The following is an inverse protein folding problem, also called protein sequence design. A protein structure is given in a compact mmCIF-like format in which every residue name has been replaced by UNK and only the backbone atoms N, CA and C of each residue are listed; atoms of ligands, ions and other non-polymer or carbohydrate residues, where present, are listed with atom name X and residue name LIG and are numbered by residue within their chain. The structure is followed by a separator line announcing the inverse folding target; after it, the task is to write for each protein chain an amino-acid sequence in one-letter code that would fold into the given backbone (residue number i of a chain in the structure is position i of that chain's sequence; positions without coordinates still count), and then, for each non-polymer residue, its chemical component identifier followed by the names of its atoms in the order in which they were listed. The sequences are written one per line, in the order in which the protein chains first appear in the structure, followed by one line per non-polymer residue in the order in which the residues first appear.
data_IF_106671015453
#
_entry.id   IF_106671015453
#
_cell.length_a   1.000
_cell.length_b   1.000
_cell.length_c   1.000
_cell.angle_alpha   90.00
_cell.angle_beta   90.00
_cell.angle_gamma   90.00
#
_symmetry.space_group_name_H-M   'P 1'
#
loop_
_entity.id
_entity.type
_entity.pdbx_description
1 polymer ?
#
# COMPACT_ATOMS: atom_id res chain seq x y z
N UNK A 1 31.88 17.17 -43.09
CA UNK A 1 32.84 18.72 -43.12
C UNK A 1 33.10 19.14 -41.53
N UNK A 2 34.17 18.41 -41.08
CA UNK A 2 35.86 19.27 -40.97
C UNK A 2 35.54 19.93 -40.19
N UNK A 3 36.48 20.77 -39.05
CA UNK A 3 37.52 20.63 -38.51
C UNK A 3 37.87 21.34 -37.25
N UNK A 4 37.99 21.13 -36.23
CA UNK A 4 39.86 21.16 -35.46
C UNK A 4 39.98 22.25 -35.17
N UNK A 5 41.08 22.13 -34.07
CA UNK A 5 42.12 22.86 -33.24
C UNK A 5 41.71 23.88 -32.26
N UNK A 6 42.41 23.08 -31.45
CA UNK A 6 43.73 23.18 -31.01
C UNK A 6 44.11 24.68 -30.39
N UNK A 7 44.62 25.13 -29.07
CA UNK A 7 45.82 24.53 -28.17
C UNK A 7 46.53 25.22 -27.42
N UNK A 8 46.65 25.61 -26.01
CA UNK A 8 48.12 25.69 -25.65
C UNK A 8 48.69 26.88 -24.59
N UNK A 9 48.72 25.83 -23.54
CA UNK A 9 49.73 25.72 -22.56
C UNK A 9 50.75 27.24 -22.34
N UNK A 10 50.75 27.56 -21.02
CA UNK A 10 52.14 27.38 -20.13
C UNK A 10 52.14 28.22 -18.82
N UNK A 11 52.17 27.59 -17.84
CA UNK A 11 53.68 27.51 -16.85
C UNK A 11 54.20 28.87 -16.28
N UNK A 12 54.69 28.42 -14.97
CA UNK A 12 55.58 29.14 -14.39
C UNK A 12 55.59 29.60 -12.84
N UNK A 13 55.45 29.39 -12.31
CA UNK A 13 57.08 29.07 -11.38
C UNK A 13 57.31 29.96 -10.30
N UNK A 14 57.47 29.26 -9.03
CA UNK A 14 57.90 29.20 -8.19
C UNK A 14 58.36 30.84 -7.36
N UNK A 15 58.41 30.66 -6.27
CA UNK A 15 59.87 31.08 -5.44
C UNK A 15 59.31 30.52 -3.94
N UNK A 16 60.63 30.20 -3.15
CA UNK A 16 60.64 29.88 -1.71
C UNK A 16 61.17 30.85 -0.51
N UNK A 17 61.08 30.67 0.37
CA UNK A 17 61.56 31.00 2.00
C UNK A 17 62.38 32.24 2.18
N UNK A 18 62.95 32.93 3.77
CA UNK A 18 63.21 31.60 5.08
C UNK A 18 62.71 31.67 5.88
N UNK A 19 62.44 30.85 7.37
CA UNK A 19 63.28 30.72 8.27
C UNK A 19 63.39 32.00 9.42
N UNK A 20 62.83 32.25 10.52
CA UNK A 20 63.16 32.09 11.64
C UNK A 20 63.26 31.64 12.78
N UNK A 21 63.90 30.86 13.62
CA UNK A 21 63.93 29.89 14.66
C UNK A 21 63.85 30.75 15.70
N UNK A 22 63.13 30.92 17.26
CA UNK A 22 63.31 31.36 18.56
C UNK A 22 63.05 30.51 19.28
N UNK A 23 64.23 29.77 19.99
CA UNK A 23 63.99 28.45 21.08
C UNK A 23 63.35 29.89 22.34
N UNK A 24 62.61 29.00 23.30
CA UNK A 24 62.54 28.95 24.46
C UNK A 24 61.76 28.29 25.17
N UNK A 25 62.37 27.69 26.52
CA UNK A 25 62.69 26.62 27.26
C UNK A 25 61.83 26.65 28.19
N UNK A 26 61.28 25.37 28.35
CA UNK A 26 60.22 24.64 28.97
C UNK A 26 59.60 25.07 30.44
N UNK A 27 58.32 25.47 30.84
CA UNK A 27 57.31 25.77 32.61
C UNK A 27 56.88 24.40 32.19
N UNK A 28 56.89 23.65 33.53
CA UNK A 28 56.28 22.49 33.94
C UNK A 28 54.75 23.11 34.10
N UNK A 29 54.12 22.28 33.49
CA UNK A 29 52.61 22.49 33.57
C UNK A 29 52.32 20.92 34.89
N UNK A 30 51.25 21.11 35.18
CA UNK A 30 50.11 19.99 36.33
C UNK A 30 50.05 18.92 35.60
N UNK A 31 49.51 17.75 36.64
CA UNK A 31 49.37 16.56 36.02
C UNK A 31 47.70 16.98 35.75
N UNK A 32 47.24 15.96 34.54
CA UNK A 32 45.50 16.13 34.47
C UNK A 32 45.31 14.97 35.34
N UNK A 33 44.18 15.85 35.85
CA UNK A 33 42.63 15.20 36.69
C UNK A 33 42.16 14.21 35.51
N UNK A 34 42.58 13.03 35.40
CA UNK A 34 41.06 11.98 34.56
C UNK A 34 39.70 11.94 34.96
N UNK A 35 39.52 12.67 34.36
CA UNK A 35 37.68 12.46 34.41
C UNK A 35 37.38 11.38 33.25
N UNK A 36 36.88 10.43 33.60
CA UNK A 36 36.37 9.22 33.05
C UNK A 36 34.82 9.79 32.70
N UNK A 37 35.08 10.52 31.53
CA UNK A 37 33.17 10.70 30.84
C UNK A 37 33.12 9.28 30.06
N UNK A 38 31.69 9.09 31.01
CA UNK A 38 31.21 7.83 30.23
C UNK A 38 30.28 8.10 29.10
N UNK A 39 30.77 7.39 27.91
CA UNK A 39 30.48 7.52 26.65
C UNK A 39 29.20 6.75 26.71
N UNK A 40 28.03 7.77 26.74
CA UNK A 40 26.67 7.13 27.05
C UNK A 40 26.80 6.83 25.48
N UNK A 41 26.16 6.11 24.49
CA UNK A 41 25.76 6.04 23.50
C UNK A 41 24.69 6.68 23.24
N UNK A 42 24.23 7.36 21.82
CA UNK A 42 23.19 7.96 21.16
C UNK A 42 21.95 7.19 21.39
N UNK A 43 20.65 7.31 22.24
CA UNK A 43 19.58 6.57 22.43
C UNK A 43 19.31 6.23 20.63
N UNK A 44 19.51 4.92 20.49
CA UNK A 44 18.88 4.16 19.32
C UNK A 44 17.78 5.00 19.21
N UNK A 45 17.22 5.36 17.80
CA UNK A 45 16.28 6.34 17.23
C UNK A 45 15.22 5.60 17.64
N UNK A 46 13.64 5.83 18.44
CA UNK A 46 12.97 4.71 18.29
C UNK A 46 12.33 4.51 17.03
N UNK A 47 11.63 3.53 16.75
CA UNK A 47 10.83 3.02 15.30
C UNK A 47 10.08 3.84 14.89
N UNK A 48 9.81 4.49 13.63
CA UNK A 48 9.50 4.89 12.98
C UNK A 48 7.78 4.73 13.35
N UNK A 49 7.16 5.51 13.65
CA UNK A 49 5.95 5.34 13.53
C UNK A 49 5.54 4.14 12.74
N UNK A 50 4.52 3.48 12.46
CA UNK A 50 4.16 2.36 11.34
C UNK A 50 3.01 3.47 10.71
N UNK A 51 2.78 3.30 9.78
CA UNK A 51 1.51 4.04 8.87
C UNK A 51 0.41 3.85 9.96
N UNK A 52 -0.45 5.39 9.57
CA UNK A 52 -1.43 5.02 11.09
C UNK A 52 -2.56 4.30 10.30
N UNK A 53 -2.84 3.63 11.35
CA UNK A 53 -3.38 2.39 11.08
C UNK A 53 -5.08 3.39 10.53
N UNK A 54 -5.41 3.21 9.41
CA UNK A 54 -6.56 3.37 8.83
C UNK A 54 -7.80 2.31 9.40
N UNK A 55 -9.06 3.00 9.68
CA UNK A 55 -10.17 2.32 10.58
C UNK A 55 -9.69 2.07 12.13
N UNK A 56 -10.51 1.60 12.63
CA UNK A 56 -10.96 1.24 14.37
C UNK A 56 -10.12 0.31 14.24
N UNK A 57 -9.40 -0.06 15.61
CA UNK A 57 -8.74 -1.54 15.76
C UNK A 57 -10.12 -2.46 16.23
N UNK A 58 -11.20 -2.41 16.01
CA UNK A 58 -11.91 -2.94 16.16
C UNK A 58 -12.95 -3.54 14.43
N UNK A 59 -12.08 -2.75 13.04
CA UNK A 59 -12.28 -2.97 12.29
C UNK A 59 -11.88 -4.61 12.00
N UNK A 60 -13.08 -5.37 11.02
CA UNK A 60 -12.78 -6.92 10.74
C UNK A 60 -11.65 -7.04 10.19
N UNK A 61 -11.00 -5.90 9.48
CA UNK A 61 -10.12 -5.53 8.64
C UNK A 61 -8.72 -5.89 9.75
N UNK A 62 -8.72 -4.64 10.89
CA UNK A 62 -7.61 -4.61 11.59
C UNK A 62 -7.69 -5.58 13.02
N UNK A 63 -8.81 -7.08 13.12
CA UNK A 63 -8.62 -8.25 13.83
C UNK A 63 -7.79 -9.17 13.26
N UNK A 64 -6.78 -9.28 14.35
CA UNK A 64 -6.32 -10.90 13.39
C UNK A 64 -7.17 -12.41 13.89
N UNK A 65 -6.63 -13.21 13.00
CA UNK A 65 -7.67 -14.37 12.94
C UNK A 65 -7.75 -15.26 14.52
N UNK A 66 -8.50 -15.73 15.24
CA UNK A 66 -8.52 -16.60 16.25
C UNK A 66 -7.55 -17.75 16.07
N UNK A 67 -7.11 -18.00 17.24
CA UNK A 67 -5.97 -19.30 16.93
C UNK A 67 -6.74 -20.28 16.91
N UNK A 68 -8.09 -20.83 16.92
CA UNK A 68 -8.57 -21.50 16.66
C UNK A 68 -9.71 -21.44 15.95
N UNK A 69 -9.69 -21.07 14.21
CA UNK A 69 -10.58 -20.41 13.54
C UNK A 69 -11.64 -21.81 12.97
N UNK A 70 -13.05 -21.54 12.79
CA UNK A 70 -14.46 -22.35 11.87
C UNK A 70 -13.84 -22.48 10.53
N UNK A 71 -13.37 -23.42 10.17
CA UNK A 71 -13.29 -23.38 8.64
C UNK A 71 -14.31 -23.73 7.84
N UNK A 72 -14.46 -23.38 6.67
CA UNK A 72 -15.66 -23.90 5.91
C UNK A 72 -14.94 -25.31 5.49
N UNK A 73 -16.48 -26.06 5.34
CA UNK A 73 -16.55 -26.92 4.70
C UNK A 73 -16.31 -27.32 3.06
N UNK A 74 -16.06 -26.38 2.77
CA UNK A 74 -15.75 -26.84 1.44
C UNK A 74 -14.18 -25.31 1.45
N UNK A 75 -13.38 -25.58 2.45
CA UNK A 75 -12.27 -24.90 2.40
C UNK A 75 -11.31 -25.51 1.35
N UNK A 76 -10.90 -26.78 1.63
CA UNK A 76 -9.96 -27.59 0.86
C UNK A 76 -10.16 -27.01 -1.01
N UNK A 77 -11.57 -27.55 -1.26
CA UNK A 77 -11.98 -27.20 -3.07
C UNK A 77 -11.52 -25.76 -2.90
N UNK A 78 -12.31 -24.36 -1.99
CA UNK A 78 -11.58 -23.31 -2.14
C UNK A 78 -10.25 -22.74 -2.40
N UNK A 79 -9.50 -23.11 -1.46
CA UNK A 79 -8.45 -23.27 -1.65
C UNK A 79 -7.47 -23.44 -2.69
N UNK A 80 -7.88 -25.04 -3.37
CA UNK A 80 -6.99 -25.52 -4.48
C UNK A 80 -8.22 -24.94 -5.74
N UNK A 81 -8.55 -23.92 -5.83
CA UNK A 81 -8.69 -23.10 -6.80
C UNK A 81 -8.35 -21.73 -6.67
N UNK A 82 -7.74 -21.27 -5.18
CA UNK A 82 -7.65 -20.02 -5.04
C UNK A 82 -6.08 -19.87 -5.46
N UNK A 83 -5.15 -21.40 -5.04
CA UNK A 83 -3.79 -21.42 -5.09
C UNK A 83 -3.79 -21.88 -6.73
N UNK A 84 -4.43 -21.41 -7.62
CA UNK A 84 -4.18 -21.73 -9.52
C UNK A 84 -3.04 -20.82 -9.84
N UNK A 85 -3.65 -19.41 -9.39
CA UNK A 85 -3.19 -18.00 -9.89
C UNK A 85 -3.27 -17.02 -8.64
N UNK A 86 -2.13 -16.60 -7.72
CA UNK A 86 -1.56 -15.73 -6.88
C UNK A 86 -1.32 -14.68 -7.30
N UNK A 87 -1.52 -13.22 -7.75
CA UNK A 87 -0.69 -12.63 -8.15
C UNK A 87 -0.84 -11.06 -6.92
N UNK A 88 -0.08 -10.10 -7.36
CA UNK A 88 -0.11 -8.61 -6.23
C UNK A 88 -0.14 -7.48 -7.66
N UNK A 89 -1.37 -6.90 -7.35
CA UNK A 89 -1.79 -6.22 -8.26
C UNK A 89 -1.27 -4.41 -7.84
N UNK A 90 0.09 -3.79 -8.30
CA UNK A 90 0.85 -3.08 -8.40
C UNK A 90 0.91 -1.51 -8.80
N UNK A 91 -0.24 -1.69 -10.66
CA UNK A 91 -0.35 -0.59 -11.40
C UNK A 91 -1.45 -0.61 -11.93
N UNK A 92 -1.84 -1.39 -12.42
CA UNK A 92 -2.97 -1.57 -13.83
C UNK A 92 -4.41 -1.37 -12.93
N UNK A 93 -4.75 -1.93 -12.03
CA UNK A 93 -5.65 -2.29 -10.99
C UNK A 93 -5.07 -1.94 -9.21
N UNK A 94 -3.61 -1.82 -9.52
CA UNK A 94 -3.76 -1.39 -8.27
C UNK A 94 -4.53 -0.16 -7.42
N UNK A 95 -4.07 0.63 -6.44
CA UNK A 95 -5.37 1.49 -5.88
C UNK A 95 -4.35 2.82 -5.50
N UNK A 96 -4.26 3.77 -6.36
CA UNK A 96 -4.49 4.92 -6.19
C UNK A 96 -5.30 6.03 -5.21
N UNK A 97 -3.74 6.06 -3.91
CA UNK A 97 -4.07 6.91 -2.64
C UNK A 97 -3.57 7.70 -2.87
N UNK A 98 -4.21 8.99 -1.82
CA UNK A 98 -3.62 10.52 -1.67
C UNK A 98 -4.25 10.77 -0.86
N UNK A 99 -3.37 11.71 -0.04
CA UNK A 99 -3.65 12.04 1.66
C UNK A 99 -4.31 13.72 1.36
N UNK A 100 -4.72 13.99 2.00
CA UNK A 100 -5.52 15.66 2.02
C UNK A 100 -5.64 15.88 3.50
N UNK A 101 -5.28 17.18 3.58
CA UNK A 101 -5.72 18.62 4.24
C UNK A 101 -6.59 19.55 4.08
N UNK A 102 -6.85 20.35 5.20
CA UNK A 102 -7.29 21.51 5.15
C UNK A 102 -7.30 22.58 3.78
N UNK A 103 -5.36 22.27 3.66
CA UNK A 103 -5.34 23.07 2.42
C UNK A 103 -5.44 22.86 0.98
N UNK A 104 -6.10 21.86 0.85
CA UNK A 104 -6.57 21.11 -0.45
C UNK A 104 -8.20 21.88 -0.62
N UNK A 105 -8.33 22.50 -1.90
CA UNK A 105 -9.48 22.90 -1.93
C UNK A 105 -10.38 21.56 -2.70
N UNK A 106 -11.70 21.80 -2.28
CA UNK A 106 -12.65 20.50 -1.97
C UNK A 106 -13.44 21.51 -4.15
N UNK A 107 -13.69 20.10 -4.35
CA UNK A 107 -14.30 19.88 -5.42
C UNK A 107 -15.43 19.30 -5.66
N UNK A 108 -16.23 19.63 -6.93
CA UNK A 108 -17.78 18.92 -6.80
C UNK A 108 -17.26 17.08 -7.37
N UNK A 109 -18.21 16.18 -7.21
CA UNK A 109 -18.05 14.56 -8.33
C UNK A 109 -19.71 14.48 -8.74
N UNK A 110 -19.68 14.16 -9.35
CA UNK A 110 -20.55 13.46 -10.42
C UNK A 110 -21.11 12.15 -10.50
N UNK A 111 -21.60 11.79 -10.11
CA UNK A 111 -21.55 9.98 -10.35
C UNK A 111 -22.77 9.66 -11.96
N UNK A 112 -22.17 8.75 -12.52
CA UNK A 112 -22.69 8.55 -13.91
C UNK A 112 -23.96 7.13 -14.13
N UNK A 113 -23.68 6.48 -12.83
CA UNK A 113 -24.57 5.34 -12.87
C UNK A 113 -25.92 5.76 -11.79
N UNK A 114 -26.90 5.28 -12.63
CA UNK A 114 -28.12 5.32 -11.40
C UNK A 114 -27.82 4.46 -10.83
N UNK A 115 -27.56 3.82 -9.80
CA UNK A 115 -27.84 2.95 -8.69
C UNK A 115 -28.79 3.08 -7.75
N UNK A 116 -28.95 4.47 -7.08
CA UNK A 116 -29.68 5.22 -6.29
C UNK A 116 -28.84 6.30 -6.30
N UNK A 117 -29.43 7.01 -4.49
CA UNK A 117 -28.07 8.33 -4.48
C UNK A 117 -26.38 7.83 -4.26
N UNK A 118 -26.08 8.73 -5.32
CA UNK A 118 -25.08 8.64 -4.85
C UNK A 118 -24.13 9.24 -3.51
N UNK A 119 -23.37 9.23 -2.50
CA UNK A 119 -22.79 9.76 -1.46
C UNK A 119 -21.77 10.87 -2.09
N UNK A 120 -21.03 10.49 -3.32
CA UNK A 120 -20.39 11.50 -3.36
C UNK A 120 -20.86 12.77 -3.92
N UNK A 121 -22.37 13.12 -4.37
CA UNK A 121 -22.68 14.34 -4.92
C UNK A 121 -23.47 15.21 -3.48
N UNK A 122 -23.52 14.64 -2.46
CA UNK A 122 -23.97 15.09 -1.52
C UNK A 122 -22.98 16.24 -0.98
N UNK A 123 -22.27 16.92 -1.64
CA UNK A 123 -21.15 17.61 -0.90
C UNK A 123 -19.87 18.06 -2.01
N UNK A 124 -18.81 18.81 -1.49
CA UNK A 124 -17.78 18.89 -2.30
C UNK A 124 -16.58 18.09 -1.47
N UNK A 125 -16.22 17.42 -2.39
CA UNK A 125 -14.40 16.89 -1.58
C UNK A 125 -13.28 17.14 -1.99
N UNK A 126 -12.45 16.91 -0.96
CA UNK A 126 -10.90 17.49 -1.11
C UNK A 126 -10.27 16.49 -1.76
N UNK A 127 -10.31 16.77 -3.36
CA UNK A 127 -9.13 15.73 -4.20
C UNK A 127 -8.36 16.52 -4.76
N UNK A 128 -6.83 16.14 -4.75
CA UNK A 128 -6.07 16.68 -5.11
C UNK A 128 -5.24 16.89 -6.59
N UNK A 129 -5.44 18.43 -6.92
CA UNK A 129 -4.95 18.70 -8.26
C UNK A 129 -4.55 17.82 -9.08
N UNK A 130 -3.63 17.19 -8.84
CA UNK A 130 -2.49 16.41 -9.46
C UNK A 130 -2.70 14.60 -9.16
N UNK A 131 -3.83 14.73 -8.44
CA UNK A 131 -4.36 13.43 -8.81
C UNK A 131 -4.59 12.53 -9.98
N UNK A 132 -4.15 11.50 -9.91
CA UNK A 132 -4.30 10.19 -11.05
C UNK A 132 -5.18 9.26 -10.75
N UNK A 133 -5.83 9.27 -11.37
CA UNK A 133 -6.61 7.35 -10.87
C UNK A 133 -6.04 6.03 -11.53
N UNK A 134 -5.81 4.86 -10.94
CA UNK A 134 -5.42 4.18 -11.37
C UNK A 134 -5.72 3.83 -12.58
N UNK A 135 -4.98 3.16 -13.59
CA UNK A 135 -4.44 3.36 -15.20
C UNK A 135 -5.65 1.81 -15.59
N UNK A 136 -5.71 1.00 -14.92
CA UNK A 136 -6.78 0.39 -15.75
C UNK A 136 -8.02 0.42 -15.88
N UNK A 137 -8.91 0.29 -16.46
CA UNK A 137 -10.69 0.43 -16.20
C UNK A 137 -11.15 0.86 -15.17
N UNK A 138 -10.88 0.17 -14.53
CA UNK A 138 -11.57 0.65 -12.92
C UNK A 138 -11.10 1.48 -12.73
N UNK A 139 -10.15 2.20 -12.90
CA UNK A 139 -9.44 3.58 -12.63
C UNK A 139 -9.86 4.73 -11.37
N UNK A 140 -9.85 3.05 -10.20
CA UNK A 140 -9.92 3.70 -8.98
C UNK A 140 -9.26 4.83 -8.20
N UNK A 141 -9.63 5.94 -7.57
CA UNK A 141 -8.65 6.46 -6.71
C UNK A 141 -9.55 6.51 -5.92
N UNK A 142 -8.74 6.46 -4.63
CA UNK A 142 -9.23 6.92 -2.72
C UNK A 142 -8.57 7.96 -2.87
N UNK A 143 -9.27 9.14 -1.80
CA UNK A 143 -8.16 10.49 -0.81
C UNK A 143 -9.08 9.91 0.60
N UNK A 144 -7.87 9.84 0.84
CA UNK A 144 -7.89 9.82 2.91
C UNK A 144 -7.98 11.48 3.13
N UNK A 145 -8.86 11.89 3.46
CA UNK A 145 -9.52 13.41 3.87
C UNK A 145 -9.20 13.59 5.55
N UNK A 146 -8.11 13.71 5.91
CA UNK A 146 -8.02 13.91 7.43
C UNK A 146 -8.50 15.07 7.98
N UNK A 147 -8.76 16.34 6.96
CA UNK A 147 -9.46 17.43 7.85
C UNK A 147 -11.25 16.83 7.96
N UNK A 148 -12.19 16.05 7.14
CA UNK A 148 -13.18 15.23 7.54
C UNK A 148 -13.25 14.21 8.25
N UNK A 149 -12.06 13.42 8.29
CA UNK A 149 -11.75 12.02 9.30
C UNK A 149 -12.64 11.15 8.33
N UNK A 150 -12.40 11.10 6.87
CA UNK A 150 -13.21 9.79 5.93
C UNK A 150 -11.76 9.84 4.61
N UNK A 151 -12.20 8.68 3.95
CA UNK A 151 -11.99 8.75 3.06
C UNK A 151 -13.03 9.11 1.70
N UNK A 152 -12.55 9.28 0.41
CA UNK A 152 -13.38 9.93 -0.67
C UNK A 152 -12.68 8.14 -1.82
N UNK A 153 -14.09 7.87 -2.16
CA UNK A 153 -13.69 6.85 -3.22
C UNK A 153 -14.11 6.75 -4.15
N UNK A 154 -13.57 6.45 -5.30
CA UNK A 154 -14.11 6.86 -6.59
C UNK A 154 -13.66 5.91 -7.91
N UNK A 155 -14.76 5.11 -8.43
CA UNK A 155 -14.78 4.26 -8.89
C UNK A 155 -14.82 4.65 -10.71
N UNK A 156 -13.95 4.55 -11.43
CA UNK A 156 -13.76 5.02 -12.77
C UNK A 156 -13.70 6.58 -12.77
N UNK A 157 -13.02 7.28 -11.99
CA UNK A 157 -12.45 8.26 -12.03
C UNK A 157 -12.27 9.29 -12.91
N UNK A 158 -13.00 10.27 -13.06
CA UNK A 158 -12.41 11.19 -14.38
C UNK A 158 -12.31 12.75 -14.35
N UNK A 159 -11.08 13.19 -14.09
CA UNK A 159 -11.14 15.07 -13.88
C UNK A 159 -11.43 15.88 -15.21
N UNK A 160 -12.59 16.04 -15.11
CA UNK A 160 -13.00 17.65 -16.44
C UNK A 160 -12.40 19.02 -15.94
N UNK A 161 -12.13 19.02 -14.78
CA UNK A 161 -11.60 20.35 -14.61
C UNK A 161 -11.09 20.49 -13.47
N UNK A 162 -10.63 22.02 -12.62
CA UNK A 162 -10.10 22.00 -11.48
C UNK A 162 -11.19 21.55 -10.63
N UNK A 163 -12.45 22.07 -11.03
CA UNK A 163 -13.64 22.44 -9.77
C UNK A 163 -14.35 20.99 -9.76
N UNK A 164 -14.43 19.96 -10.89
CA UNK A 164 -15.21 18.88 -11.55
C UNK A 164 -14.58 17.70 -11.31
N UNK A 165 -14.74 16.79 -11.12
CA UNK A 165 -14.62 15.49 -11.29
C UNK A 165 -15.99 14.36 -11.49
N UNK A 166 -15.92 13.43 -12.16
CA UNK A 166 -17.15 12.26 -12.35
C UNK A 166 -16.59 11.26 -11.48
N UNK A 167 -17.61 10.27 -11.60
CA UNK A 167 -17.16 8.90 -11.42
C UNK A 167 -18.50 7.56 -11.43
N UNK A 168 -18.11 6.72 -12.20
CA UNK A 168 -19.32 6.06 -12.20
C UNK A 168 -19.90 5.41 -11.31
N UNK A 169 -19.30 5.28 -9.94
CA UNK A 169 -19.64 5.02 -8.89
C UNK A 169 -18.92 6.09 -7.81
N UNK A 170 -19.64 6.00 -6.32
CA UNK A 170 -18.49 5.80 -5.17
C UNK A 170 -18.89 6.27 -4.04
N UNK A 171 -18.29 6.40 -2.73
CA UNK A 171 -18.57 5.95 -1.10
C UNK A 171 -17.67 7.01 -0.59
N UNK A 172 -18.05 7.15 1.04
CA UNK A 172 -17.30 8.06 1.75
C UNK A 172 -17.19 7.14 2.59
N UNK A 173 -16.17 6.67 3.31
CA UNK A 173 -16.20 6.17 4.57
C UNK A 173 -15.26 6.69 6.06
N UNK A 174 -15.98 6.86 7.03
CA UNK A 174 -15.50 7.25 8.08
C UNK A 174 -13.87 6.47 8.78
N UNK A 175 -12.77 6.85 8.64
CA UNK A 175 -11.25 6.78 8.99
C UNK A 175 -11.22 5.90 9.88
N UNK A 176 -12.08 6.37 11.25
CA UNK A 176 -12.38 6.04 12.38
C UNK A 176 -13.19 4.70 12.31
N UNK A 177 -14.17 4.76 11.57
CA UNK A 177 -15.38 3.16 11.76
C UNK A 177 -14.34 2.11 11.32
N UNK A 178 -15.49 1.07 10.66
CA UNK A 178 -15.43 -0.29 10.86
C UNK A 178 -14.64 -0.86 8.98
N UNK A 179 -14.58 0.64 8.18
CA UNK A 179 -14.18 0.32 6.70
C UNK A 179 -15.24 -0.17 5.46
N UNK A 180 -16.21 -0.29 6.41
CA UNK A 180 -18.02 -0.86 5.84
C UNK A 180 -18.96 0.60 5.71
N UNK A 181 -19.27 1.37 4.82
CA UNK A 181 -19.56 2.58 4.56
C UNK A 181 -20.70 2.32 4.32
N UNK A 182 -21.72 3.60 5.11
CA UNK A 182 -23.35 3.01 4.79
C UNK A 182 -23.78 2.41 3.88
N UNK A 183 -22.72 3.30 2.30
CA UNK A 183 -23.55 3.13 0.75
C UNK A 183 -22.26 2.93 0.58
N UNK A 184 -22.26 1.61 -0.43
CA UNK A 184 -21.21 -0.02 -1.43
C UNK A 184 -20.13 0.97 -1.93
N UNK A 185 -18.77 0.68 -1.71
CA UNK A 185 -18.01 1.14 -2.31
C UNK A 185 -17.79 -0.01 -3.34
N UNK A 186 -17.22 -1.06 -3.02
CA UNK A 186 -16.83 -1.82 -4.60
C UNK A 186 -17.59 -3.63 -4.27
N UNK A 187 -17.60 -4.40 -4.91
CA UNK A 187 -18.18 -5.33 -5.14
C UNK A 187 -19.00 -6.16 -3.83
N UNK A 188 -17.88 -6.44 -2.68
CA UNK A 188 -18.48 -6.76 -1.30
C UNK A 188 -19.08 -5.54 -0.68
N UNK A 189 -18.91 -4.55 -1.03
CA UNK A 189 -19.83 -3.35 -0.39
C UNK A 189 -18.84 -2.60 0.55
N UNK A 190 -17.76 -3.43 0.40
CA UNK A 190 -15.96 -2.08 1.81
C UNK A 190 -15.97 -1.63 0.59
N UNK A 191 -15.17 -0.14 1.85
CA UNK A 191 -14.56 0.36 1.50
C UNK A 191 -13.16 0.26 0.56
N UNK A 192 -12.81 0.16 -0.67
CA UNK A 192 -11.52 0.35 -1.55
C UNK A 192 -10.24 0.58 -0.50
N UNK A 193 -9.99 1.08 0.25
CA UNK A 193 -9.06 1.50 1.08
C UNK A 193 -8.54 0.43 1.76
N UNK A 194 -10.27 -0.51 2.26
CA UNK A 194 -10.08 -1.77 3.52
C UNK A 194 -9.31 -3.16 3.22
N UNK A 195 -8.05 -2.96 3.82
CA UNK A 195 -7.27 -3.94 3.22
C UNK A 195 -6.06 -4.04 2.17
N UNK A 196 -5.87 -3.09 1.78
CA UNK A 196 -5.08 -2.21 0.70
C UNK A 196 -3.80 -2.71 1.74
N UNK A 197 -2.63 -3.27 0.53
CA UNK A 197 -1.12 -3.31 1.02
C UNK A 197 -0.69 -1.83 0.78
N UNK A 198 -0.34 -0.77 2.10
CA UNK A 198 0.39 0.21 1.63
C UNK A 198 1.64 0.15 1.27
N UNK A 199 2.44 1.29 1.00
CA UNK A 199 3.70 1.41 0.49
C UNK A 199 4.40 1.49 1.05
N UNK A 200 4.20 2.38 2.45
CA UNK A 200 5.20 2.26 3.52
C UNK A 200 5.39 0.69 4.20
N UNK A 201 4.13 -0.13 4.59
CA UNK A 201 3.89 -1.93 5.00
C UNK A 201 5.09 -2.35 4.43
N UNK A 202 5.20 -2.21 3.46
CA UNK A 202 5.97 -2.77 2.24
C UNK A 202 7.40 -2.63 2.59
N UNK A 203 7.72 -1.12 2.78
CA UNK A 203 8.68 -0.32 3.24
C UNK A 203 9.53 -0.96 4.47
N UNK A 204 8.48 -0.99 5.45
CA UNK A 204 8.92 -1.29 6.92
C UNK A 204 9.05 -2.75 6.89
N UNK A 205 8.23 -3.74 6.24
CA UNK A 205 8.50 -5.16 6.25
C UNK A 205 7.18 -5.82 7.02
N UNK A 206 6.43 -5.32 6.87
CA UNK A 206 5.35 -5.40 8.22
C UNK A 206 4.00 -4.86 7.76
N UNK A 207 2.75 -5.44 7.50
CA UNK A 207 1.39 -5.58 7.48
C UNK A 207 0.73 -5.67 8.61
N UNK A 208 -0.04 -4.66 9.42
CA UNK A 208 -0.66 -5.39 10.32
C UNK A 208 -2.10 -5.07 10.40
N UNK A 209 -2.85 -6.14 9.18
CA UNK A 209 -4.37 -6.26 8.76
C UNK A 209 -4.59 -7.13 8.03
N UNK A 210 -5.41 -7.46 7.44
CA UNK A 210 -6.15 -8.62 6.59
C UNK A 210 -6.09 -7.93 5.61
N UNK A 211 -5.33 -8.59 4.58
CA UNK A 211 -5.23 -8.16 2.93
C UNK A 211 -6.77 -8.28 2.19
N UNK A 212 -6.50 -7.84 1.02
CA UNK A 212 -8.13 -7.98 0.19
C UNK A 212 -7.49 -8.68 -1.00
N UNK A 213 -8.59 -9.50 -1.74
CA UNK A 213 -8.39 -9.78 -3.24
C UNK A 213 -9.43 -9.65 -3.73
N UNK A 214 -9.70 -9.32 -5.11
CA UNK A 214 -10.52 -9.82 -6.21
C UNK A 214 -10.46 -11.34 -6.55
N UNK A 215 -11.49 -12.25 -7.18
CA UNK A 215 -11.49 -12.97 -7.64
C UNK A 215 -11.90 -13.55 -8.49
N UNK A 216 -12.15 -14.13 -9.88
CA UNK A 216 -12.90 -14.54 -11.04
C UNK A 216 -14.17 -15.55 -10.59
N UNK A 217 -13.61 -16.22 -9.24
CA UNK A 217 -14.99 -17.20 -8.77
C UNK A 217 -15.50 -16.76 -7.51
N UNK A 218 -16.44 -15.38 -7.32
CA UNK A 218 -16.76 -14.91 -6.46
C UNK A 218 -18.15 -15.51 -6.68
N UNK A 219 -18.95 -16.19 -5.26
CA UNK A 219 -20.08 -16.94 -5.29
C UNK A 219 -21.28 -16.00 -5.85
N UNK A 220 -22.25 -16.16 -6.80
CA UNK A 220 -23.39 -15.78 -7.01
C UNK A 220 -24.48 -16.15 -5.52
N UNK A 221 -24.99 -14.62 -5.98
CA UNK A 221 -25.91 -14.90 -4.37
C UNK A 221 -25.57 -14.90 -2.93
N UNK A 222 -23.93 -14.94 -2.68
CA UNK A 222 -23.87 -15.94 -1.48
C UNK A 222 -22.46 -14.44 -0.92
N UNK A 223 -22.41 -13.96 0.46
CA UNK A 223 -21.64 -13.30 1.08
C UNK A 223 -21.85 -13.40 2.43
N UNK A 224 -20.90 -13.07 2.94
CA UNK A 224 -20.46 -13.51 4.20
C UNK A 224 -19.84 -12.24 4.95
N UNK A 225 -20.13 -11.45 6.34
CA UNK A 225 -19.50 -10.48 6.81
C UNK A 225 -18.00 -10.54 6.96
N UNK A 226 -17.22 -9.81 6.66
CA UNK A 226 -17.87 -7.82 6.59
C UNK A 226 -18.25 -7.98 4.68
N UNK A 227 -18.46 -8.40 4.00
CA UNK A 227 -19.38 -8.14 2.86
C UNK A 227 -20.97 -7.69 3.51
N UNK A 228 -21.12 -6.89 2.40
CA UNK A 228 -22.49 -6.12 2.83
C UNK A 228 -23.97 -6.93 2.07
N UNK A 229 -23.08 -6.79 0.66
CA UNK A 229 -23.72 -6.97 -0.88
C UNK A 229 -22.45 -8.73 -1.54
N UNK A 230 -22.65 -8.69 -2.27
CA UNK A 230 -21.88 -9.53 -3.88
C UNK A 230 -22.62 -9.30 -4.71
N UNK A 231 -20.99 -9.29 -5.85
CA UNK A 231 -21.45 -8.65 -7.23
C UNK A 231 -20.99 -10.09 -8.17
N UNK A 232 -20.57 -11.06 -7.33
CA UNK A 232 -20.18 -12.26 -7.84
C UNK A 232 -21.69 -13.17 -8.65
N UNK A 233 -20.62 -14.12 -9.95
CA UNK A 233 -21.03 -14.56 -10.62
C UNK A 233 -21.07 -15.84 -10.74
N UNK A 234 -20.10 -16.37 -9.65
CA UNK A 234 -20.27 -18.53 -9.84
C UNK A 234 -21.35 -18.65 -9.20
N UNK A 235 -21.46 -19.96 -9.92
CA UNK A 235 -22.46 -20.94 -9.33
C UNK A 235 -21.62 -22.46 -9.18
N UNK A 236 -20.24 -22.47 -9.24
CA UNK A 236 -19.38 -23.51 -8.92
C UNK A 236 -19.62 -24.23 -7.34
N UNK A 237 -19.40 -25.28 -7.30
CA UNK A 237 -19.48 -25.46 -5.94
C UNK A 237 -17.90 -25.21 -4.96
N UNK A 238 -16.85 -24.73 -5.27
CA UNK A 238 -15.78 -24.34 -5.00
C UNK A 238 -16.32 -22.67 -5.32
N UNK A 239 -17.10 -21.78 -5.36
CA UNK A 239 -16.97 -20.33 -5.61
C UNK A 239 -16.38 -19.91 -3.98
N UNK A 240 -15.87 -18.65 -4.10
CA UNK A 240 -15.72 -17.96 -2.84
C UNK A 240 -16.77 -17.42 -2.18
N UNK A 241 -17.57 -16.94 -1.80
CA UNK A 241 -18.55 -15.83 -0.81
C UNK A 241 -18.02 -14.85 -0.89
N UNK A 242 -18.26 -13.80 -1.27
CA UNK A 242 -17.39 -12.54 -0.59
C UNK A 242 -17.41 -12.59 0.91
N UNK A 243 -16.55 -11.67 1.25
CA UNK A 243 -16.68 -11.26 2.72
C UNK A 243 -15.64 -13.04 3.50
N UNK A 244 -15.69 -13.88 2.53
CA UNK A 244 -15.10 -14.75 2.73
C UNK A 244 -13.69 -14.62 3.30
N UNK A 245 -12.70 -14.89 4.76
CA UNK A 245 -11.53 -15.08 5.01
C UNK A 245 -10.65 -16.13 4.32
N UNK A 246 -9.50 -16.04 3.57
CA UNK A 246 -8.99 -17.36 3.65
C UNK A 246 -7.56 -16.69 4.90
N UNK A 247 -6.06 -17.78 4.92
CA UNK A 247 -5.78 -17.62 5.76
C UNK A 247 -4.35 -18.75 5.57
N UNK A 248 -2.97 -18.27 5.20
CA UNK A 248 -2.04 -19.30 4.94
C UNK A 248 -1.71 -19.94 6.15
N UNK A 249 -1.96 -21.09 6.59
CA UNK A 249 -1.19 -22.10 7.67
C UNK A 249 -0.26 -21.36 8.61
N UNK A 250 -0.61 -20.92 9.66
CA UNK A 250 0.24 -20.66 10.42
C UNK A 250 1.41 -21.43 11.06
N UNK A 251 1.12 -22.80 10.86
CA UNK A 251 2.44 -24.03 11.02
C UNK A 251 3.35 -23.64 9.92
N UNK A 252 3.06 -23.21 8.87
CA UNK A 252 4.09 -23.32 8.04
C UNK A 252 5.41 -22.06 8.28
N UNK A 253 6.53 -22.95 8.44
CA UNK A 253 7.92 -22.18 8.75
C UNK A 253 8.71 -21.51 7.54
N UNK A 254 8.08 -20.05 7.83
CA UNK A 254 8.37 -19.17 6.44
C UNK A 254 9.90 -18.66 6.68
N UNK A 255 10.78 -19.43 7.69
CA UNK A 255 12.06 -19.06 7.39
C UNK A 255 12.87 -20.24 6.60
N UNK A 256 11.98 -21.86 6.55
CA UNK A 256 12.48 -22.44 5.31
C UNK A 256 12.13 -22.28 3.91
N UNK A 257 11.48 -20.99 3.80
CA UNK A 257 11.11 -20.91 2.36
C UNK A 257 12.08 -19.69 1.43
N UNK A 258 12.47 -19.61 0.63
CA UNK A 258 12.97 -18.70 -0.24
C UNK A 258 12.45 -17.40 -0.92
N UNK A 259 12.01 -16.65 0.24
CA UNK A 259 11.19 -15.49 0.09
C UNK A 259 11.82 -14.07 0.48
N UNK A 260 11.12 -13.09 -1.11
CA UNK A 260 11.93 -11.74 -1.12
C UNK A 260 11.17 -11.31 0.29
N UNK A 261 11.61 -10.51 0.34
CA UNK A 261 11.34 -9.13 1.51
C UNK A 261 10.39 -8.91 1.42
N UNK A 262 9.45 -8.36 0.51
CA UNK A 262 7.89 -8.40 0.39
C UNK A 262 7.14 -9.95 0.66
N UNK A 263 7.43 -10.98 -0.22
CA UNK A 263 6.77 -11.77 0.13
C UNK A 263 6.59 -12.42 1.27
N UNK A 264 7.61 -12.35 2.15
CA UNK A 264 7.59 -12.59 3.55
C UNK A 264 6.80 -11.61 4.54
N UNK A 265 6.83 -10.47 4.10
CA UNK A 265 6.04 -9.36 4.70
C UNK A 265 4.71 -10.21 4.37
N UNK A 266 4.23 -10.02 3.39
CA UNK A 266 2.77 -10.20 2.80
C UNK A 266 2.63 -11.92 3.73
N UNK A 267 3.22 -12.42 3.47
CA UNK A 267 2.98 -14.26 4.14
C UNK A 267 2.78 -14.58 5.59
N UNK A 268 2.87 -13.02 6.54
CA UNK A 268 2.87 -13.12 7.71
C UNK A 268 1.98 -12.70 8.47
N UNK A 269 1.73 -11.39 7.30
CA UNK A 269 0.39 -10.95 7.41
C UNK A 269 -0.95 -11.62 7.10
N UNK A 270 -0.43 -12.70 5.95
CA UNK A 270 -1.75 -13.80 6.07
C UNK A 270 -1.62 -14.80 6.67
N UNK A 271 -0.64 -14.73 7.03
CA UNK A 271 -0.58 -15.98 8.57
C UNK A 271 -1.55 -15.01 9.71
N UNK A 272 -1.51 -13.90 10.00
CA UNK A 272 -2.13 -13.34 10.87
C UNK A 272 -3.58 -12.96 10.78
N UNK A 273 -3.08 -12.06 9.83
CA UNK A 273 -4.55 -11.70 9.30
C UNK A 273 -5.53 -11.69 8.69
N UNK A 274 -5.14 -13.23 7.79
CA UNK A 274 -5.72 -13.46 6.05
C UNK A 274 -5.21 -12.06 5.32
N UNK A 275 -6.90 -12.64 4.15
CA UNK A 275 -7.15 -12.24 3.34
C UNK A 275 -8.82 -12.11 3.02
N UNK A 276 -9.67 -11.08 2.85
CA UNK A 276 -10.65 -11.29 2.50
C UNK A 276 -11.01 -11.21 0.94
N UNK A 277 -12.10 -11.38 0.31
CA UNK A 277 -12.86 -11.78 -1.11
C UNK A 277 -13.33 -10.54 -0.85
N UNK A 278 -13.51 -9.49 -2.03
CA UNK A 278 -14.15 -8.29 -1.38
C UNK A 278 -14.62 -7.77 -3.66
N UNK A 279 -14.65 -8.20 -4.34
CA UNK A 279 -14.55 -8.29 -5.75
C UNK A 279 -14.19 -9.02 -6.43
N UNK A 280 -15.08 -8.92 -7.95
CA UNK A 280 -15.04 -9.48 -8.63
C UNK A 280 -13.57 -9.33 -9.30
N UNK A 281 -12.62 -10.27 -10.13
CA UNK A 281 -11.24 -9.65 -11.06
C UNK A 281 -11.13 -10.81 -11.87
N UNK A 282 -9.78 -10.94 -12.93
CA UNK A 282 -9.73 -11.64 -13.75
C UNK A 282 -8.92 -12.73 -13.33
N UNK A 283 -8.29 -12.95 -12.36
CA UNK A 283 -7.51 -14.34 -11.92
C UNK A 283 -8.19 -14.63 -10.75
N UNK A 284 -7.93 -16.01 -10.39
CA UNK A 284 -8.11 -16.68 -9.08
C UNK A 284 -7.74 -15.97 -8.23
N UNK A 285 -6.79 -15.32 -7.81
CA UNK A 285 -6.55 -14.15 -6.85
C UNK A 285 -5.64 -13.21 -6.69
N UNK A 286 -6.36 -12.04 -6.70
CA UNK A 286 -5.33 -10.62 -7.48
C UNK A 286 -5.34 -10.21 -5.73
N UNK A 287 -4.41 -9.80 -4.95
CA UNK A 287 -3.97 -8.79 -4.08
C UNK A 287 -4.29 -7.46 -4.33
N UNK A 288 -5.20 -6.22 -3.71
CA UNK A 288 -4.65 -4.91 -4.03
C UNK A 288 -3.45 -4.14 -3.07
N UNK A 289 -2.59 -3.53 -3.61
CA UNK A 289 -1.65 -2.67 -3.45
C UNK A 289 -1.85 -1.38 -3.93
N UNK A 290 -1.33 -0.43 -2.96
CA UNK A 290 -1.25 1.07 -3.10
C UNK A 290 -0.23 1.01 -4.74
N UNK A 291 -0.58 2.33 -5.34
CA UNK A 291 0.29 2.46 -6.76
C UNK A 291 1.48 3.35 -5.99
N UNK A 292 2.39 3.21 -6.75
CA UNK A 292 3.71 4.00 -6.07
C UNK A 292 3.72 5.22 -6.73
N UNK A 293 4.21 6.14 -6.51
CA UNK A 293 4.29 7.29 -6.99
C UNK A 293 5.37 7.21 -8.50
N UNK A 294 6.20 6.62 -8.40
CA UNK A 294 7.03 6.10 -9.57
C UNK A 294 7.10 5.29 -10.39
N UNK A 295 5.81 4.64 -10.28
CA UNK A 295 5.06 3.58 -10.65
C UNK A 295 5.09 3.65 -12.17
N UNK A 296 5.02 2.87 -13.17
CA UNK A 296 5.11 2.94 -14.74
C UNK A 296 4.15 1.89 -15.34
N UNK A 297 3.97 1.39 -16.62
CA UNK A 297 3.29 -0.07 -16.91
C UNK A 297 4.71 -1.12 -16.55
N UNK A 298 5.32 -0.59 -17.12
CA UNK A 298 6.83 -1.82 -16.81
C UNK A 298 7.52 -1.99 -15.60
N UNK A 299 7.08 -0.81 -14.74
CA UNK A 299 7.53 -0.94 -13.42
C UNK A 299 6.73 -0.66 -12.30
N UNK A 300 6.54 -1.19 -11.08
CA UNK A 300 6.07 -1.61 -10.02
C UNK A 300 6.24 -0.07 -9.16
N UNK A 301 7.59 0.38 -9.18
CA UNK A 301 7.90 1.56 -8.41
C UNK A 301 9.57 0.96 -7.48
N UNK A 302 9.74 1.81 -7.48
CA UNK A 302 11.45 1.45 -6.47
C UNK A 302 11.23 0.62 -5.10
N UNK A 303 9.95 0.95 -4.16
CA UNK A 303 9.67 0.29 -3.26
C UNK A 303 9.13 -1.07 -3.13
N UNK A 304 8.76 -1.50 -4.38
CA UNK A 304 8.60 -2.54 -4.32
C UNK A 304 9.37 -3.64 -5.06
N UNK A 305 10.09 -2.96 -6.10
CA UNK A 305 11.27 -3.93 -7.08
C UNK A 305 12.45 -3.78 -6.03
N UNK A 306 12.85 -3.07 -5.07
CA UNK A 306 13.86 -3.20 -3.61
C UNK A 306 13.38 -4.29 -2.68
N UNK A 307 12.10 -4.22 -2.94
CA UNK A 307 11.61 -5.02 -2.09
C UNK A 307 11.34 -7.14 -2.45
N UNK A 308 11.45 -6.98 -3.69
CA UNK A 308 11.47 -8.03 -4.85
C UNK A 308 10.21 -8.44 -5.53
N UNK A 309 9.23 -7.44 -5.40
CA UNK A 309 7.94 -7.56 -6.69
C UNK A 309 8.70 -6.49 -7.70
N UNK A 310 8.68 -7.15 -8.90
CA UNK A 310 9.79 -6.93 -9.78
C UNK A 310 8.68 -6.22 -11.12
N UNK A 311 7.55 -6.74 -11.40
CA UNK A 311 6.27 -6.25 -12.38
C UNK A 311 5.04 -6.00 -11.72
N UNK A 312 4.24 -5.67 -12.60
CA UNK A 312 2.79 -5.56 -12.18
C UNK A 312 2.41 -7.14 -12.32
N UNK A 313 1.17 -7.26 -11.97
CA UNK A 313 0.79 -8.75 -11.73
C UNK A 313 1.78 -9.83 -11.10
N UNK A 314 2.47 -8.98 -10.09
CA UNK A 314 3.53 -10.27 -9.82
C UNK A 314 2.86 -11.28 -9.30
N UNK A 315 3.41 -12.62 -9.59
CA UNK A 315 3.16 -14.11 -9.26
C UNK A 315 3.84 -14.67 -7.89
N UNK A 316 3.07 -14.76 -7.23
CA UNK A 316 3.31 -15.18 -4.98
C UNK A 316 3.80 -16.31 -5.46
N UNK A 317 4.29 -16.93 -6.38
CA UNK A 317 4.30 -18.59 -6.38
C UNK A 317 5.13 -19.08 -5.51
N UNK A 318 5.88 -18.19 -4.94
CA UNK A 318 7.01 -18.65 -4.01
C UNK A 318 6.04 -19.07 -2.60
N UNK A 319 5.22 -18.65 -2.27
CA UNK A 319 3.94 -18.29 -0.93
C UNK A 319 3.21 -20.17 -1.68
N UNK A 320 3.08 -20.89 -0.10
CA UNK A 320 2.76 -22.42 -0.47
C UNK A 320 1.30 -22.38 -0.16
N UNK A 321 0.69 -21.56 -1.47
CA UNK A 321 -1.08 -21.80 -1.64
C UNK A 321 -2.02 -23.33 -1.42
#
# INVERSE_FOLDING_TARGET
LDQAGSGSDSSGSDSATPTTSTTVAPTSAPAPTSTTSANTAPPTPAPAAGPAQVFAATSPFNVPIASDPVLDPNSDRIADYLGREVVADLYEFGIAIYEVGESTTPVAVECTEDWGRCPLESGLHRIPDNALPAPGDDGTLVVIDWAERRTVELWQAVQHSEELWSSSWGTTTPIDGTGIPEVFGNGAGASHLAGVVRIEEIAQGRIDHALVFSTNNACRNDYRFPATKTDGQSSRIDCVPEGARIQLDPAIDLDRLDLTRAERTIAQALQTYGAYAIDIGGGAVAFYFEIAADATPTDPGSVYTSAGLSNDYFALDALPW
#
